data_IF_014341690736
#
_entry.id   IF_014341690736
#
_cell.length_a   1.000
_cell.length_b   1.000
_cell.length_c   1.000
_cell.angle_alpha   90.00
_cell.angle_beta   90.00
_cell.angle_gamma   90.00
#
_symmetry.space_group_name_H-M   'P 1'
#
loop_
_entity.id
_entity.type
_entity.pdbx_description
1 polymer ?
#
# COMPACT_ATOMS: atom_id res chain seq x y z
N UNK A 1 -6.49 1.09 -23.83
CA UNK A 1 -7.65 -0.31 -23.54
C UNK A 1 -7.09 -1.29 -22.52
N UNK A 2 -7.85 -1.27 -21.73
CA UNK A 2 -8.13 -2.23 -20.70
C UNK A 2 -7.82 -3.09 -21.04
N UNK A 3 -7.16 -4.27 -20.36
CA UNK A 3 -7.07 -5.85 -20.56
C UNK A 3 -7.88 -6.69 -19.85
N UNK A 4 -8.90 -7.37 -20.88
CA UNK A 4 -10.11 -7.87 -21.12
C UNK A 4 -11.07 -7.32 -20.86
N UNK A 5 -11.44 -6.29 -21.95
CA UNK A 5 -12.88 -5.50 -21.74
C UNK A 5 -13.95 -5.04 -20.76
N UNK A 6 -12.87 -4.42 -19.91
CA UNK A 6 -13.39 -3.77 -18.52
C UNK A 6 -12.86 -2.01 -18.72
N UNK A 7 -13.78 -1.32 -18.71
CA UNK A 7 -14.01 0.21 -19.05
C UNK A 7 -12.69 0.45 -17.76
N UNK A 8 -12.34 1.69 -18.98
CA UNK A 8 -11.00 2.31 -18.00
C UNK A 8 -11.42 2.81 -16.76
N UNK A 9 -10.55 2.30 -15.47
CA UNK A 9 -10.78 2.73 -14.22
C UNK A 9 -10.70 4.39 -14.17
N UNK A 10 -11.32 5.09 -13.80
CA UNK A 10 -11.98 6.55 -13.71
C UNK A 10 -11.26 7.29 -12.00
N UNK A 11 -9.85 7.37 -11.41
CA UNK A 11 -9.87 8.01 -10.22
C UNK A 11 -10.01 9.22 -10.07
N UNK A 12 -10.05 9.50 -8.90
CA UNK A 12 -10.35 10.85 -8.31
C UNK A 12 -9.65 10.41 -7.58
N UNK A 13 -8.80 12.25 -7.69
CA UNK A 13 -7.62 12.17 -6.95
C UNK A 13 -7.48 13.55 -6.50
N UNK A 14 -7.56 14.21 -5.16
CA UNK A 14 -6.95 15.70 -4.75
C UNK A 14 -5.29 15.43 -4.45
N UNK A 15 -4.77 16.58 -5.38
CA UNK A 15 -3.59 16.86 -4.70
C UNK A 15 -3.23 18.27 -4.73
N UNK A 16 -2.06 18.49 -4.09
CA UNK A 16 -1.18 20.03 -3.40
C UNK A 16 0.55 19.68 -3.61
N UNK A 17 0.29 21.10 -4.58
CA UNK A 17 1.86 21.09 -4.36
C UNK A 17 2.62 21.58 -3.20
N UNK A 18 3.40 21.42 -3.15
CA UNK A 18 4.59 21.82 -2.52
C UNK A 18 5.69 22.62 -3.69
N UNK A 19 6.35 23.07 -2.82
CA UNK A 19 7.44 23.72 -3.18
C UNK A 19 8.39 22.65 -4.44
N UNK A 20 9.11 21.42 -3.89
CA UNK A 20 9.61 20.50 -4.88
C UNK A 20 8.62 19.33 -5.23
N UNK A 21 7.93 18.74 -4.16
CA UNK A 21 7.06 18.26 -4.29
C UNK A 21 5.63 17.86 -4.33
N UNK A 22 4.81 16.78 -3.84
CA UNK A 22 3.27 17.53 -4.20
C UNK A 22 2.75 15.83 -3.43
N UNK A 23 1.10 16.18 -2.83
CA UNK A 23 0.89 15.59 -1.86
C UNK A 23 -0.72 14.87 -2.54
N UNK A 24 -0.68 13.43 -2.56
CA UNK A 24 -1.66 12.91 -3.41
C UNK A 24 -2.41 12.55 -2.57
N UNK A 25 -4.10 12.69 -2.62
CA UNK A 25 -4.63 12.41 -1.71
C UNK A 25 -6.06 11.13 -2.93
N UNK A 26 -6.05 10.03 -2.14
CA UNK A 26 -6.96 9.05 -3.09
C UNK A 26 -8.19 8.81 -2.10
N UNK A 27 -9.53 8.79 -2.16
CA UNK A 27 -10.38 7.70 -1.89
C UNK A 27 -10.21 6.27 -1.86
N UNK A 28 -10.55 5.57 -0.88
CA UNK A 28 -9.76 4.17 -1.18
C UNK A 28 -11.06 3.57 -0.58
N UNK A 29 -11.42 1.86 -1.01
CA UNK A 29 -12.06 0.96 -0.47
C UNK A 29 -11.59 -0.27 0.27
N UNK A 30 -11.46 -0.50 1.28
CA UNK A 30 -10.71 -1.49 2.18
C UNK A 30 -11.88 -2.87 2.33
N UNK A 31 -11.79 -3.82 1.58
CA UNK A 31 -12.70 -5.24 2.28
C UNK A 31 -11.89 -6.06 3.00
N UNK A 32 -13.23 -5.72 4.36
CA UNK A 32 -12.52 -6.43 5.28
C UNK A 32 -12.99 -7.61 5.45
N UNK A 33 -12.83 -8.34 7.01
CA UNK A 33 -13.71 -9.23 6.42
C UNK A 33 -15.15 -9.67 6.50
N UNK A 34 -15.84 -10.35 6.17
CA UNK A 34 -17.23 -10.92 6.06
C UNK A 34 -17.82 -10.08 4.79
N UNK A 35 -16.82 -9.89 3.75
CA UNK A 35 -17.21 -8.97 2.80
C UNK A 35 -17.50 -7.45 3.23
N UNK A 36 -17.24 -7.06 4.55
CA UNK A 36 -17.70 -5.39 5.62
C UNK A 36 -16.77 -4.83 4.37
N UNK A 37 -17.02 -3.69 3.69
CA UNK A 37 -16.47 -2.63 3.27
C UNK A 37 -16.02 -1.33 3.72
N UNK A 38 -14.91 -1.20 3.97
CA UNK A 38 -14.48 0.14 4.90
C UNK A 38 -13.97 1.45 3.65
N UNK A 39 -14.99 2.50 3.70
CA UNK A 39 -14.36 3.64 2.64
C UNK A 39 -13.24 4.11 3.93
N UNK A 40 -12.46 5.04 3.17
CA UNK A 40 -11.08 5.81 3.88
C UNK A 40 -10.35 6.65 2.56
N UNK A 41 -9.44 7.52 3.01
CA UNK A 41 -8.93 8.02 2.18
C UNK A 41 -7.51 7.67 2.79
N UNK A 42 -6.39 7.74 1.65
CA UNK A 42 -4.92 7.57 1.51
C UNK A 42 -4.20 8.22 0.59
N UNK A 43 -3.20 9.11 1.37
CA UNK A 43 -2.44 9.90 1.23
C UNK A 43 -1.27 9.80 1.40
N UNK A 44 -0.40 9.82 -0.02
CA UNK A 44 0.79 9.93 -0.24
C UNK A 44 1.55 11.32 -0.28
N UNK A 45 2.36 11.30 0.75
CA UNK A 45 2.95 12.45 1.41
C UNK A 45 4.29 12.96 0.46
N UNK A 46 3.99 14.61 0.31
CA UNK A 46 5.61 14.67 0.14
C UNK A 46 6.67 14.09 -0.05
N UNK A 47 7.36 13.69 1.05
CA UNK A 47 8.32 12.98 1.44
C UNK A 47 8.03 11.37 1.06
N UNK A 48 7.28 11.10 0.61
CA UNK A 48 7.07 9.41 -0.38
C UNK A 48 7.37 9.91 -1.55
N UNK A 49 6.59 10.42 -2.47
CA UNK A 49 7.47 11.18 -3.31
C UNK A 49 9.05 11.58 -3.54
N UNK A 50 9.27 12.34 -2.53
CA UNK A 50 11.36 12.60 -2.17
C UNK A 50 11.73 11.43 -2.45
N UNK A 51 11.29 10.49 -1.74
CA UNK A 51 12.11 9.01 -1.61
C UNK A 51 11.69 8.44 -2.95
N UNK A 52 10.83 8.65 -3.65
CA UNK A 52 11.08 7.58 -4.82
C UNK A 52 11.35 8.72 -6.11
N UNK A 53 12.16 9.87 -5.94
CA UNK A 53 12.57 10.63 -7.30
C UNK A 53 14.37 10.19 -6.61
N UNK A 54 14.56 10.40 -5.09
CA UNK A 54 16.05 9.48 -4.98
C UNK A 54 16.24 8.24 -5.47
N UNK A 55 15.16 7.60 -5.30
CA UNK A 55 15.71 5.94 -5.41
C UNK A 55 15.37 5.94 -6.71
N UNK A 56 14.91 6.55 -7.88
CA UNK A 56 14.06 6.08 -9.03
C UNK A 56 14.80 7.04 -10.20
N UNK A 57 15.23 8.03 -9.69
CA UNK A 57 15.93 9.07 -10.46
C UNK A 57 14.61 9.75 -10.86
N UNK A 58 13.20 9.90 -10.79
CA UNK A 58 11.77 10.63 -11.53
C UNK A 58 12.13 11.89 -11.81
N UNK A 59 11.98 11.97 -12.78
CA UNK A 59 12.01 13.46 -13.21
C UNK A 59 10.50 14.18 -12.30
N UNK A 60 11.11 15.69 -11.21
CA UNK A 60 9.60 15.86 -10.77
C UNK A 60 9.59 17.19 -11.71
N UNK A 61 9.95 17.48 -12.73
CA UNK A 61 9.63 18.82 -13.56
C UNK A 61 7.94 19.19 -13.74
N UNK A 62 7.74 17.92 -14.53
CA UNK A 62 6.19 16.97 -14.63
C UNK A 62 5.82 16.75 -13.66
N UNK A 63 5.14 17.07 -12.47
CA UNK A 63 4.16 16.81 -11.49
C UNK A 63 3.41 16.01 -11.48
N UNK A 64 2.86 16.72 -12.85
CA UNK A 64 1.13 16.00 -12.90
C UNK A 64 1.31 14.80 -13.71
N UNK A 65 2.08 14.51 -14.80
CA UNK A 65 2.93 13.63 -15.28
C UNK A 65 3.24 12.09 -14.18
N UNK A 66 4.18 12.77 -12.92
CA UNK A 66 4.58 11.62 -12.20
C UNK A 66 3.26 11.49 -11.73
N UNK A 67 2.28 12.34 -10.95
CA UNK A 67 1.15 11.90 -10.14
C UNK A 67 0.15 10.50 -11.15
N UNK A 68 -0.09 11.57 -12.60
CA UNK A 68 -0.79 10.21 -13.26
C UNK A 68 0.25 8.57 -13.52
N UNK A 69 1.12 8.61 -13.68
CA UNK A 69 2.12 7.69 -14.07
C UNK A 69 1.91 6.70 -12.53
N UNK A 70 2.35 7.23 -11.51
CA UNK A 70 2.01 7.25 -9.98
C UNK A 70 0.55 6.35 -9.90
N UNK A 71 -0.48 7.07 -9.98
CA UNK A 71 -1.66 6.43 -9.97
C UNK A 71 -2.07 5.39 -10.68
N UNK A 72 -1.25 5.13 -12.02
CA UNK A 72 -1.54 4.18 -13.39
C UNK A 72 -0.94 2.72 -12.17
N UNK A 73 0.02 2.63 -11.87
CA UNK A 73 0.52 1.90 -10.76
C UNK A 73 0.00 1.53 -10.01
N UNK A 74 -0.84 2.40 -9.05
CA UNK A 74 -1.60 1.88 -7.67
C UNK A 74 -2.85 0.87 -8.34
N UNK A 75 -3.06 0.59 -9.84
CA UNK A 75 -4.42 -0.06 -10.52
C UNK A 75 -3.81 -1.46 -9.87
N UNK A 76 -2.32 -1.82 -10.12
CA UNK A 76 -1.56 -2.96 -10.21
C UNK A 76 -1.22 -3.50 -8.39
N UNK A 77 -1.51 -2.37 -7.70
CA UNK A 77 -1.03 -2.43 -6.38
C UNK A 77 -1.88 -3.58 -5.15
N UNK A 78 -1.30 -4.26 -4.79
CA UNK A 78 -1.79 -5.10 -3.50
C UNK A 78 -0.85 -4.53 -2.02
N UNK A 79 -2.40 -4.33 -1.27
CA UNK A 79 -1.89 -3.78 0.13
C UNK A 79 -2.32 -4.73 1.28
N UNK A 80 -1.24 -4.32 2.28
CA UNK A 80 -1.34 -5.63 4.06
C UNK A 80 -1.09 -4.78 5.14
N UNK A 81 -1.69 -5.25 5.90
CA UNK A 81 -1.94 -4.26 6.88
C UNK A 81 -1.13 -5.21 8.41
N UNK A 82 0.25 -4.55 8.94
CA UNK A 82 0.26 -5.57 9.84
C UNK A 82 0.28 -4.56 11.52
N UNK A 83 -0.22 -5.69 12.26
CA UNK A 83 -0.51 -4.32 13.77
C UNK A 83 0.71 -3.98 14.11
N UNK A 84 1.07 -3.36 15.24
CA UNK A 84 2.02 -2.37 15.79
C UNK A 84 3.09 -3.59 15.88
N UNK A 85 4.46 -3.57 16.07
CA UNK A 85 5.31 -4.12 17.05
C UNK A 85 5.69 -3.56 18.44
N UNK A 86 6.33 -4.22 19.44
CA UNK A 86 7.14 -3.60 19.89
C UNK A 86 7.68 -1.80 20.08
N UNK A 87 7.64 -1.26 20.61
CA UNK A 87 8.20 0.19 20.21
C UNK A 87 7.06 0.81 18.94
N UNK A 88 6.30 0.78 17.83
CA UNK A 88 6.17 0.91 17.17
C UNK A 88 4.49 1.44 17.81
N UNK A 89 4.13 2.80 17.57
CA UNK A 89 2.75 3.62 17.73
C UNK A 89 1.82 3.09 17.11
N UNK A 90 1.70 2.70 15.93
CA UNK A 90 0.85 2.49 14.81
C UNK A 90 1.16 1.68 14.27
N UNK A 91 -0.28 0.95 13.43
CA UNK A 91 -0.66 -0.08 12.80
C UNK A 91 -0.12 0.03 11.48
N UNK A 92 0.92 -0.62 10.79
CA UNK A 92 1.87 -0.31 9.37
C UNK A 92 0.93 -0.87 8.81
N UNK A 93 0.57 -0.19 7.32
CA UNK A 93 0.20 -0.15 5.93
C UNK A 93 1.24 -0.33 5.42
N UNK A 94 1.29 -1.72 4.16
CA UNK A 94 2.65 -1.61 3.26
C UNK A 94 1.72 -2.02 1.86
N UNK A 95 2.11 -1.16 1.28
CA UNK A 95 1.57 -1.58 -0.89
C UNK A 95 2.66 -2.04 -1.38
N UNK A 96 2.68 -2.97 -2.68
CA UNK A 96 3.37 -3.51 -3.27
C UNK A 96 3.27 -2.79 -4.53
N UNK A 97 3.95 -2.27 -5.45
CA UNK A 97 4.15 -1.68 -6.52
C UNK A 97 4.58 -2.84 -7.18
N UNK A 98 4.84 -2.71 -8.88
CA UNK A 98 5.86 -2.76 -9.49
C UNK A 98 7.04 -2.96 -9.31
N UNK A 99 7.82 -3.77 -8.84
CA UNK A 99 9.26 -3.36 -8.69
C UNK A 99 9.31 -2.36 -7.40
N UNK A 100 8.01 -2.36 -6.82
CA UNK A 100 8.56 -1.30 -5.51
C UNK A 100 7.84 -1.33 -4.56
N UNK A 101 7.98 -0.98 -3.17
CA UNK A 101 7.22 -1.23 -1.90
C UNK A 101 6.85 0.48 -1.21
N UNK A 102 5.35 0.67 -0.79
CA UNK A 102 5.00 1.66 -0.03
C UNK A 102 5.46 1.36 1.65
N UNK A 103 5.46 1.80 2.15
CA UNK A 103 5.45 1.35 3.88
C UNK A 103 4.56 3.30 4.45
N UNK A 104 3.95 2.71 5.76
CA UNK A 104 2.92 3.62 6.03
C UNK A 104 2.14 3.28 7.00
N UNK A 105 1.24 4.19 7.53
CA UNK A 105 0.82 4.15 8.80
C UNK A 105 -0.88 3.67 8.11
N UNK A 106 -1.71 3.41 9.22
CA UNK A 106 -2.83 3.24 9.11
C UNK A 106 -3.68 3.20 10.48
N UNK A 107 -4.93 4.26 10.36
CA UNK A 107 -5.77 4.11 11.29
C UNK A 107 -6.56 4.17 11.53
N UNK A 108 -7.75 3.70 12.44
CA UNK A 108 -9.27 3.99 11.84
C UNK A 108 -9.81 4.61 12.68
N UNK A 109 -10.72 5.45 11.89
CA UNK A 109 -11.79 6.53 12.15
C UNK A 109 -12.87 6.09 12.64
N UNK A 110 -14.04 6.76 13.37
CA UNK A 110 -15.42 6.66 13.73
C UNK A 110 -16.06 5.71 12.58
N UNK A 111 -16.22 6.33 11.06
CA UNK A 111 -16.68 5.82 9.68
C UNK A 111 -15.53 5.40 8.69
N UNK A 112 -14.67 5.27 9.15
CA UNK A 112 -13.67 4.31 8.04
C UNK A 112 -12.09 4.53 8.45
N UNK A 113 -11.18 4.95 7.31
CA UNK A 113 -10.27 4.76 7.85
C UNK A 113 -8.82 5.58 7.47
N UNK A 114 -7.86 6.35 7.97
CA UNK A 114 -6.79 7.16 6.93
C UNK A 114 -5.46 6.26 7.36
N UNK A 115 -5.28 6.41 5.76
CA UNK A 115 -3.45 5.80 5.58
C UNK A 115 -2.70 6.72 4.86
N UNK A 116 -2.08 6.66 5.14
CA UNK A 116 -0.54 7.83 5.14
C UNK A 116 0.77 6.87 4.88
N UNK A 117 1.13 7.05 3.51
CA UNK A 117 2.26 6.44 2.97
C UNK A 117 3.23 7.73 2.79
N UNK A 118 4.50 7.24 3.67
CA UNK A 118 5.91 8.10 4.32
C UNK A 118 6.85 7.85 3.36
N UNK A 119 7.11 6.87 3.04
CA UNK A 119 8.47 6.18 2.37
C UNK A 119 7.88 5.18 0.90
N UNK A 120 8.66 5.45 0.17
CA UNK A 120 9.13 4.78 -0.88
C UNK A 120 10.20 3.54 -1.18
N UNK A 121 10.09 2.33 -1.33
CA UNK A 121 11.31 1.88 -0.99
C UNK A 121 11.69 0.92 -2.86
N UNK A 122 12.81 0.71 -3.13
CA UNK A 122 13.13 -0.39 -4.37
C UNK A 122 13.38 -1.74 -3.60
N UNK A 123 13.63 -2.45 -4.25
CA UNK A 123 13.99 -3.77 -3.96
C UNK A 123 15.66 -3.79 -3.15
N UNK A 124 16.19 -3.05 -4.12
CA UNK A 124 17.45 -2.54 -3.62
C UNK A 124 17.63 -2.04 -2.45
N UNK A 125 16.94 -0.50 -2.20
CA UNK A 125 17.11 0.17 -1.13
C UNK A 125 16.53 -0.59 0.38
N UNK A 126 15.72 -2.16 0.47
CA UNK A 126 15.64 -2.68 1.52
C UNK A 126 16.75 -3.36 2.25
N UNK A 127 16.42 -3.20 3.57
CA UNK A 127 17.75 -3.37 4.14
C UNK A 127 17.40 -4.94 4.34
N UNK A 128 18.59 -5.90 4.88
CA UNK A 128 18.00 -7.30 4.78
C UNK A 128 16.88 -7.51 5.97
N UNK A 129 16.45 -6.79 6.96
CA UNK A 129 15.01 -7.34 7.77
C UNK A 129 14.24 -6.95 7.12
N UNK A 130 14.28 -5.78 6.46
CA UNK A 130 12.82 -5.39 5.91
C UNK A 130 12.69 -6.46 4.44
N UNK A 131 13.45 -6.76 3.98
CA UNK A 131 13.02 -8.04 3.17
C UNK A 131 12.70 -8.92 3.67
N UNK A 132 13.03 -9.42 4.66
CA UNK A 132 12.59 -10.70 5.64
C UNK A 132 11.17 -10.63 6.06
N UNK A 133 10.60 -9.13 6.11
CA UNK A 133 9.39 -8.78 6.96
C UNK A 133 8.33 -8.66 5.62
N UNK A 134 9.02 -8.54 4.06
CA UNK A 134 8.08 -8.53 3.06
C UNK A 134 8.19 -9.33 2.40
N UNK A 135 9.01 -10.85 2.42
CA UNK A 135 8.99 -12.21 1.85
C UNK A 135 7.88 -12.66 1.89
N UNK A 136 6.86 -12.61 2.87
CA UNK A 136 5.51 -13.60 3.01
C UNK A 136 5.03 -12.93 2.31
N UNK A 137 4.77 -11.94 2.37
CA UNK A 137 3.89 -11.15 1.85
C UNK A 137 3.64 -11.07 0.35
N UNK A 138 5.25 -10.64 0.04
CA UNK A 138 5.37 -10.70 -1.31
C UNK A 138 5.26 -11.95 -2.13
N UNK A 139 5.38 -13.27 -1.35
CA UNK A 139 5.31 -14.95 -2.28
C UNK A 139 3.51 -15.05 -2.55
N UNK A 140 2.60 -14.31 -1.29
CA UNK A 140 1.52 -13.91 -1.67
C UNK A 140 0.74 -13.16 -2.33
N UNK A 141 1.18 -11.82 -2.81
CA UNK A 141 1.19 -11.25 -3.11
C UNK A 141 0.97 -11.58 -4.66
N UNK A 142 2.65 -12.32 -5.49
CA UNK A 142 2.70 -12.69 -6.69
C UNK A 142 1.95 -14.25 -6.83
N UNK A 143 1.72 -14.96 -5.82
CA UNK A 143 0.73 -15.77 -5.95
C UNK A 143 -0.64 -15.56 -6.66
N UNK A 144 -1.32 -14.35 -5.73
CA UNK A 144 -2.61 -14.04 -6.27
C UNK A 144 -2.97 -13.71 -7.94
N UNK A 145 -1.92 -12.75 -7.72
CA UNK A 145 -1.66 -11.92 -8.88
C UNK A 145 -1.39 -12.87 -10.00
N UNK A 146 -0.50 -14.19 -10.15
CA UNK A 146 -0.43 -14.80 -10.92
C UNK A 146 -1.77 -15.99 -11.63
N UNK A 147 -2.41 -16.24 -10.22
CA UNK A 147 -3.87 -16.82 -10.17
C UNK A 147 -5.21 -16.17 -10.52
N UNK A 148 -4.72 -14.88 -10.37
CA UNK A 148 -6.41 -13.97 -10.10
C UNK A 148 -7.32 -14.18 -8.95
N UNK A 149 -6.57 -14.71 -8.29
CA UNK A 149 -6.97 -15.13 -6.83
C UNK A 149 -7.32 -14.21 -5.82
N UNK A 150 -7.88 -13.52 -5.87
CA UNK A 150 -7.86 -12.31 -4.46
C UNK A 150 -8.51 -12.64 -3.20
N UNK A 151 -9.20 -13.33 -3.53
CA UNK A 151 -10.58 -13.99 -2.69
C UNK A 151 -9.01 -14.83 -1.69
N UNK A 152 -8.45 -15.42 -2.15
CA UNK A 152 -7.52 -16.56 -1.74
C UNK A 152 -6.08 -15.44 -0.78
N UNK A 153 -6.12 -14.82 -1.02
CA UNK A 153 -4.57 -13.56 -0.62
C UNK A 153 -5.87 -13.25 1.01
N UNK A 154 -7.06 -12.41 0.82
CA UNK A 154 -7.55 -11.70 2.02
C UNK A 154 -7.69 -13.63 2.76
N UNK A 155 -8.20 -14.60 2.50
CA UNK A 155 -8.34 -15.92 3.53
C UNK A 155 -7.14 -16.56 3.81
N UNK A 156 -5.73 -15.82 3.10
CA UNK A 156 -4.73 -16.94 3.76
C UNK A 156 -4.07 -16.14 4.92
N UNK A 157 -4.58 -14.30 5.06
CA UNK A 157 -4.14 -13.64 5.74
C UNK A 157 -5.17 -13.88 7.09
N UNK A 158 -6.31 -14.59 7.05
CA UNK A 158 -6.93 -14.64 8.14
C UNK A 158 -6.58 -15.75 9.50
N UNK A 159 -6.01 -16.73 8.95
CA UNK A 159 -5.18 -17.93 9.46
C UNK A 159 -4.16 -17.14 10.09
N UNK A 160 -2.93 -16.66 9.83
CA UNK A 160 -1.88 -16.32 10.40
C UNK A 160 -2.48 -14.73 11.33
N UNK A 161 -2.99 -14.16 11.11
CA UNK A 161 -3.65 -13.19 12.35
C UNK A 161 -4.01 -14.18 13.13
N UNK A 162 -5.04 -14.90 13.38
CA UNK A 162 -5.45 -15.73 14.55
C UNK A 162 -4.40 -16.70 15.30
N UNK A 163 -3.27 -17.11 14.70
CA UNK A 163 -2.50 -17.82 15.10
C UNK A 163 -1.20 -16.90 16.44
N UNK A 164 -0.96 -16.01 15.55
CA UNK A 164 -0.17 -14.76 16.07
C UNK A 164 -0.51 -14.22 17.27
N UNK A 165 -2.49 -14.17 17.08
CA UNK A 165 -2.98 -13.78 18.65
C UNK A 165 -2.75 -14.76 19.56
N UNK A 166 -2.64 -16.12 19.51
CA UNK A 166 -2.65 -17.14 20.22
C UNK A 166 -1.70 -17.19 20.74
N UNK A 167 -0.94 -17.12 20.17
CA UNK A 167 0.79 -17.01 20.71
C UNK A 167 1.03 -16.07 21.58
N UNK A 168 0.48 -14.88 21.72
CA UNK A 168 0.70 -13.70 22.67
C UNK A 168 0.07 -13.71 23.59
N UNK A 169 -0.92 -14.64 23.84
CA UNK A 169 -1.70 -14.84 25.09
C UNK A 169 -1.26 -15.95 25.67
N UNK A 170 -0.33 -16.78 25.74
CA UNK A 170 -0.17 -17.78 26.14
C UNK A 170 1.23 -17.51 27.49
N UNK A 171 1.19 -16.63 27.78
CA UNK A 171 1.96 -16.25 29.56
C UNK A 171 1.30 -15.76 30.24
#
# INVERSE_FOLDING_TARGET
MGRNGMEPATYRVCYQMTEKYMCVMCPTTLVMEEDAQMNGITIYTPHMFQRMHERLGVDMTDRLKVIRNFCENLVESMMDHRNPRKGEQHEQMICRLPGSWLRGHFTKVSNGYVTIYRTYYTDQTLTPQQRSDLRTFRKRADKARESGDIESFVKQKRKESITSNNENNGI
#
